data_IF_810238153777
#
_entry.id   IF_810238153777
#
_cell.length_a   1.000
_cell.length_b   1.000
_cell.length_c   1.000
_cell.angle_alpha   90.00
_cell.angle_beta   90.00
_cell.angle_gamma   90.00
#
_symmetry.space_group_name_H-M   'P 1'
#
loop_
_entity.id
_entity.type
_entity.pdbx_description
1 polymer ?
#
# COMPACT_ATOMS: atom_id res chain seq x y z
N UNK A 1 -1.76 -18.85 17.78
CA UNK A 1 -1.17 -19.42 18.74
C UNK A 1 0.59 -19.91 18.34
N UNK A 2 0.85 -18.70 17.20
CA UNK A 2 1.62 -18.24 16.71
C UNK A 2 2.24 -17.17 16.80
N UNK A 3 3.47 -16.80 16.42
CA UNK A 3 4.18 -15.30 16.01
C UNK A 3 3.34 -14.90 15.07
N UNK A 4 3.08 -15.05 13.68
CA UNK A 4 1.96 -14.53 13.02
C UNK A 4 0.81 -13.90 13.95
N UNK A 5 -0.20 -14.76 14.76
CA UNK A 5 -1.19 -14.12 15.32
C UNK A 5 -1.28 -13.15 15.96
N UNK A 6 0.22 -12.71 16.52
CA UNK A 6 0.23 -11.78 17.65
C UNK A 6 0.92 -10.61 16.84
N UNK A 7 1.73 -10.85 15.24
CA UNK A 7 2.07 -9.84 14.67
C UNK A 7 0.61 -9.02 14.27
N UNK A 8 0.31 -9.92 13.94
CA UNK A 8 -1.27 -9.30 12.92
C UNK A 8 -2.17 -8.39 13.68
N UNK A 9 -2.38 -9.14 14.77
CA UNK A 9 -3.28 -8.72 15.68
C UNK A 9 -2.63 -7.18 16.51
N UNK A 10 -1.15 -7.15 16.38
CA UNK A 10 -0.32 -5.83 16.77
C UNK A 10 -0.53 -4.84 15.67
N UNK A 11 -0.49 -5.41 14.21
CA UNK A 11 -0.64 -4.38 12.97
C UNK A 11 -2.23 -4.14 13.05
N UNK A 12 -3.18 -4.55 13.18
CA UNK A 12 -4.43 -4.71 12.65
C UNK A 12 -5.16 -3.95 13.92
N UNK A 13 -4.79 -4.50 15.40
CA UNK A 13 -5.30 -3.76 16.74
C UNK A 13 -5.07 -2.16 16.71
N UNK A 14 -3.62 -2.03 16.74
CA UNK A 14 -3.05 -1.15 16.83
C UNK A 14 -2.25 0.30 15.52
N UNK A 15 -2.86 -0.59 14.15
CA UNK A 15 -2.56 0.57 13.39
C UNK A 15 -0.46 0.12 13.53
N UNK A 16 -0.09 -1.02 13.83
CA UNK A 16 1.75 -0.93 13.56
C UNK A 16 1.70 -1.39 11.78
N UNK A 17 2.45 -1.05 11.45
CA UNK A 17 3.58 -1.23 9.97
C UNK A 17 3.96 -2.47 10.00
N UNK A 18 4.80 -2.68 11.60
CA UNK A 18 5.12 -4.22 11.54
C UNK A 18 5.06 -4.52 13.13
N UNK A 19 4.72 -6.08 12.79
CA UNK A 19 4.60 -6.32 14.58
C UNK A 19 5.67 -6.27 15.37
N UNK A 20 5.50 -6.95 16.70
CA UNK A 20 6.73 -6.66 17.48
C UNK A 20 7.54 -8.07 16.96
N UNK A 21 7.16 -9.10 16.99
CA UNK A 21 8.62 -10.43 16.27
C UNK A 21 8.98 -9.78 15.12
N UNK A 22 8.82 -8.94 13.86
CA UNK A 22 8.90 -8.57 12.99
C UNK A 22 9.97 -7.61 13.11
N UNK A 23 9.81 -6.41 14.00
CA UNK A 23 10.58 -5.58 14.54
C UNK A 23 12.11 -6.27 15.13
N UNK A 24 11.50 -7.34 15.87
CA UNK A 24 12.68 -7.63 16.85
C UNK A 24 13.82 -8.77 15.45
N UNK A 25 12.71 -9.29 14.40
CA UNK A 25 13.51 -10.27 13.41
C UNK A 25 14.45 -9.13 12.78
N UNK A 26 14.14 -8.34 12.37
CA UNK A 26 14.60 -7.38 11.12
C UNK A 26 15.86 -6.70 12.14
N UNK A 27 15.09 -6.32 13.59
CA UNK A 27 16.50 -5.96 14.10
C UNK A 27 17.94 -6.31 14.58
N UNK A 28 17.94 -7.90 14.33
CA UNK A 28 18.97 -9.25 14.40
C UNK A 28 18.53 -9.95 15.65
N UNK A 29 17.59 -11.05 15.34
CA UNK A 29 17.20 -11.87 16.57
C UNK A 29 18.20 -11.89 17.80
N UNK A 30 19.36 -12.99 17.48
CA UNK A 30 20.13 -12.99 18.53
C UNK A 30 20.55 -12.05 19.14
N UNK A 31 20.78 -10.81 18.53
CA UNK A 31 21.61 -9.62 19.29
C UNK A 31 20.39 -8.84 20.33
N UNK A 32 19.65 -8.91 19.53
CA UNK A 32 17.87 -8.21 20.48
C UNK A 32 17.84 -9.31 21.60
N UNK A 33 17.65 -10.78 21.45
CA UNK A 33 17.35 -11.76 22.45
C UNK A 33 18.68 -11.27 23.59
N UNK A 34 19.98 -10.95 23.42
CA UNK A 34 20.96 -11.16 24.24
C UNK A 34 20.68 -9.37 25.20
N UNK A 35 20.40 -8.61 23.82
CA UNK A 35 19.88 -6.95 25.14
C UNK A 35 18.90 -7.46 26.15
N UNK A 36 18.04 -8.04 25.82
CA UNK A 36 16.58 -8.29 26.12
C UNK A 36 17.10 -8.83 27.48
N UNK A 37 17.79 -10.41 27.23
CA UNK A 37 18.22 -11.08 29.04
C UNK A 37 19.16 -10.79 29.58
N UNK A 38 19.76 -9.91 28.90
CA UNK A 38 20.96 -8.58 29.92
C UNK A 38 19.87 -7.60 30.42
N UNK A 39 19.07 -7.11 30.13
CA UNK A 39 18.12 -6.15 31.19
C UNK A 39 17.13 -6.66 31.91
N UNK A 40 16.70 -7.96 31.75
CA UNK A 40 16.34 -9.00 32.62
C UNK A 40 16.63 -8.89 33.50
N UNK A 41 18.12 -10.23 33.44
CA UNK A 41 19.05 -9.70 34.32
C UNK A 41 19.60 -8.91 35.62
N UNK A 42 19.66 -7.51 34.92
CA UNK A 42 19.73 -6.42 35.47
C UNK A 42 18.50 -5.89 36.30
N UNK A 43 17.51 -6.48 36.14
CA UNK A 43 16.20 -5.67 36.40
C UNK A 43 15.53 -4.49 36.16
N UNK A 44 15.92 -4.33 35.03
CA UNK A 44 15.50 -3.32 34.22
C UNK A 44 14.86 -3.46 33.32
N UNK A 45 14.07 -4.81 33.13
CA UNK A 45 12.85 -4.94 32.36
C UNK A 45 12.03 -5.06 33.18
N UNK A 46 10.52 -5.00 32.36
CA UNK A 46 9.50 -5.15 33.23
C UNK A 46 8.84 -6.75 33.61
N UNK A 47 9.53 -6.97 32.96
CA UNK A 47 9.25 -8.75 33.11
C UNK A 47 10.69 -9.53 33.83
N UNK A 48 10.50 -10.09 34.70
CA UNK A 48 11.63 -10.79 35.43
C UNK A 48 12.01 -12.31 35.30
N UNK A 49 10.75 -12.87 34.23
CA UNK A 49 11.25 -13.90 33.55
C UNK A 49 11.70 -14.42 32.38
N UNK A 50 12.81 -15.36 32.24
CA UNK A 50 13.94 -15.26 31.56
C UNK A 50 13.44 -14.96 30.46
N UNK A 51 13.70 -15.23 29.20
CA UNK A 51 13.55 -15.42 27.99
C UNK A 51 13.69 -17.16 27.51
N UNK A 52 12.70 -17.90 27.05
CA UNK A 52 12.59 -19.19 26.57
C UNK A 52 14.05 -19.52 25.87
N UNK A 53 14.31 -20.75 26.10
CA UNK A 53 15.67 -21.49 25.29
C UNK A 53 15.37 -21.13 23.75
N UNK A 54 14.31 -22.25 23.12
CA UNK A 54 14.01 -21.34 21.68
C UNK A 54 14.25 -19.74 20.96
N UNK A 55 14.47 -19.14 21.98
CA UNK A 55 14.99 -17.96 21.10
C UNK A 55 16.03 -17.93 21.06
N UNK A 56 17.13 -18.86 22.14
CA UNK A 56 18.89 -18.89 21.90
C UNK A 56 19.31 -20.25 21.11
N UNK A 57 18.16 -21.38 21.06
CA UNK A 57 18.90 -22.04 20.38
C UNK A 57 17.50 -22.91 19.36
N UNK A 58 18.64 -23.73 18.55
CA UNK A 58 17.03 -24.68 17.63
C UNK A 58 16.45 -23.32 16.40
N UNK A 59 15.68 -24.07 16.45
CA UNK A 59 14.93 -23.48 14.86
C UNK A 59 14.90 -22.09 14.25
N UNK A 60 14.23 -21.35 15.29
CA UNK A 60 14.22 -19.97 15.50
C UNK A 60 15.47 -19.35 15.17
N UNK A 61 16.47 -20.10 16.57
CA UNK A 61 17.67 -19.00 16.07
C UNK A 61 18.70 -19.46 15.06
N UNK A 62 18.56 -20.69 14.30
CA UNK A 62 19.05 -20.74 12.86
C UNK A 62 17.96 -20.38 11.92
N UNK A 63 17.34 -20.09 12.16
CA UNK A 63 16.11 -19.22 10.99
C UNK A 63 16.88 -17.31 11.40
N UNK A 64 17.14 -17.40 12.22
CA UNK A 64 17.28 -15.76 12.94
C UNK A 64 16.26 -15.30 12.94
N UNK A 65 14.95 -15.65 13.24
CA UNK A 65 13.48 -15.30 13.81
C UNK A 65 12.81 -16.49 13.73
N UNK A 66 11.72 -15.65 13.79
CA UNK A 66 10.25 -16.39 14.00
C UNK A 66 9.86 -16.88 12.37
N UNK A 67 9.57 -15.55 12.01
CA UNK A 67 8.50 -15.66 10.33
C UNK A 67 9.99 -16.35 9.28
N UNK A 68 9.32 -17.32 8.42
CA UNK A 68 10.51 -17.50 7.29
C UNK A 68 9.20 -18.36 6.26
N UNK A 69 9.76 -19.01 5.19
CA UNK A 69 9.07 -19.31 4.29
C UNK A 69 8.46 -20.40 4.31
N UNK A 70 8.76 -21.24 5.42
CA UNK A 70 7.83 -22.29 5.88
C UNK A 70 6.95 -22.48 6.96
N UNK A 71 6.70 -20.65 7.23
CA UNK A 71 5.65 -20.38 8.01
C UNK A 71 6.02 -19.35 9.42
N UNK A 72 5.48 -19.56 10.55
CA UNK A 72 5.45 -18.92 11.78
C UNK A 72 5.44 -19.34 12.99
N UNK A 73 6.46 -19.32 13.44
CA UNK A 73 6.97 -19.99 15.18
C UNK A 73 5.78 -20.23 15.97
N UNK A 74 5.44 -21.36 16.84
CA UNK A 74 4.70 -21.95 17.35
C UNK A 74 5.35 -22.41 18.64
N UNK A 75 5.36 -21.76 19.65
CA UNK A 75 6.10 -22.17 20.72
C UNK A 75 5.02 -23.51 21.30
N UNK A 76 4.50 -23.45 21.38
CA UNK A 76 3.67 -24.56 21.78
C UNK A 76 3.60 -25.91 21.13
N UNK A 77 3.75 -25.76 20.12
CA UNK A 77 4.08 -27.26 18.89
C UNK A 77 5.50 -27.16 19.06
N UNK A 78 6.43 -26.23 19.08
CA UNK A 78 8.00 -26.51 18.87
C UNK A 78 8.17 -26.48 17.36
N UNK A 79 7.58 -25.68 16.97
CA UNK A 79 7.91 -25.76 14.96
C UNK A 79 7.22 -24.51 14.03
N UNK A 80 7.97 -24.10 13.10
CA UNK A 80 7.19 -23.29 12.40
C UNK A 80 5.69 -24.00 11.36
N UNK A 81 4.80 -23.35 11.86
CA UNK A 81 3.54 -23.37 11.34
C UNK A 81 2.92 -22.90 10.00
N UNK A 82 2.80 -23.36 8.87
CA UNK A 82 2.20 -22.80 7.78
C UNK A 82 0.80 -21.82 8.09
N UNK A 83 0.88 -20.80 7.31
CA UNK A 83 -0.44 -20.09 7.32
C UNK A 83 -1.83 -20.70 7.07
N UNK A 84 -2.63 -20.26 7.58
CA UNK A 84 -4.03 -21.13 7.77
C UNK A 84 -4.57 -20.93 6.33
N UNK A 85 -5.08 -22.14 5.82
CA UNK A 85 -6.04 -22.31 4.57
C UNK A 85 -7.25 -21.97 4.55
N UNK A 86 -7.45 -20.70 4.64
CA UNK A 86 -8.81 -20.52 4.73
C UNK A 86 -9.63 -19.72 3.50
N UNK A 87 -10.97 -20.29 3.42
CA UNK A 87 -11.39 -19.86 2.14
C UNK A 87 -11.22 -18.49 1.78
N UNK A 88 -11.18 -17.32 2.85
CA UNK A 88 -10.68 -15.88 2.60
C UNK A 88 -9.86 -15.33 2.07
N UNK A 89 -8.21 -16.60 2.31
CA UNK A 89 -7.04 -15.87 2.36
C UNK A 89 -7.09 -16.49 1.14
N UNK A 90 -7.69 -17.73 0.07
CA UNK A 90 -7.50 -18.46 -0.98
C UNK A 90 -7.49 -17.08 -2.09
N UNK A 91 -8.93 -16.57 -1.65
CA UNK A 91 -9.36 -14.96 -3.09
C UNK A 91 -8.11 -14.00 -3.07
N UNK A 92 -7.29 -13.60 -2.01
CA UNK A 92 -6.10 -13.18 -2.25
C UNK A 92 -4.75 -13.31 -2.81
N UNK A 93 -5.28 -12.73 -4.45
CA UNK A 93 -4.12 -12.79 -4.98
C UNK A 93 -2.92 -12.13 -4.51
N UNK A 94 -2.48 -11.33 -3.58
CA UNK A 94 -1.47 -10.64 -3.28
C UNK A 94 -1.67 -10.72 -1.67
N UNK A 95 -1.66 -11.74 -0.72
CA UNK A 95 -1.96 -11.75 0.46
C UNK A 95 -0.75 -10.75 1.39
N UNK A 96 -1.21 -10.37 2.29
CA UNK A 96 -0.48 -9.75 3.21
C UNK A 96 0.75 -10.29 3.52
N UNK A 97 1.97 -10.36 3.35
CA UNK A 97 3.18 -10.72 3.99
C UNK A 97 3.83 -10.34 4.98
N UNK A 98 3.97 -11.25 6.16
CA UNK A 98 5.03 -10.51 7.31
C UNK A 98 6.95 -11.00 6.81
N UNK A 99 7.59 -10.07 7.48
CA UNK A 99 8.84 -9.99 7.19
C UNK A 99 8.95 -11.44 7.75
N UNK A 100 9.81 -12.10 6.34
CA UNK A 100 10.45 -13.84 6.14
C UNK A 100 8.85 -14.75 5.14
N UNK A 101 8.13 -14.00 4.97
CA UNK A 101 7.11 -14.93 3.95
C UNK A 101 8.06 -14.56 2.52
N UNK A 102 8.81 -14.73 2.17
CA UNK A 102 9.09 -14.74 0.44
C UNK A 102 8.63 -15.97 -0.42
N UNK A 103 7.54 -16.90 0.54
CA UNK A 103 7.24 -17.61 -0.70
C UNK A 103 5.25 -17.08 -1.39
N UNK A 104 5.23 -16.01 -0.65
CA UNK A 104 4.16 -15.18 -1.02
C UNK A 104 3.81 -14.62 -2.42
N UNK A 105 2.91 -14.32 -3.16
CA UNK A 105 2.98 -13.70 -4.63
C UNK A 105 3.33 -11.62 -4.12
N UNK A 106 4.49 -11.59 -4.83
CA UNK A 106 4.73 -10.15 -4.54
C UNK A 106 3.99 -9.21 -5.82
N UNK A 107 3.13 -7.69 -5.79
CA UNK A 107 2.66 -7.69 -6.62
C UNK A 107 3.70 -6.83 -7.45
N UNK A 108 5.00 -6.24 -6.84
CA UNK A 108 5.57 -5.54 -7.77
C UNK A 108 6.52 -6.88 -8.64
N UNK A 109 6.46 -7.87 -8.49
CA UNK A 109 7.24 -8.73 -9.68
C UNK A 109 5.69 -9.67 -10.61
N UNK A 110 4.76 -9.61 -9.55
CA UNK A 110 3.57 -10.34 -10.46
C UNK A 110 3.21 -9.39 -11.86
N UNK A 111 3.23 -10.63 -12.86
CA UNK A 111 2.24 -10.09 -14.10
C UNK A 111 3.53 -9.55 -14.97
N UNK A 112 2.84 -9.21 -15.82
CA UNK A 112 3.93 -8.64 -16.84
C UNK A 112 3.66 -7.49 -17.31
N UNK A 113 4.78 -6.84 -16.97
CA UNK A 113 4.93 -5.45 -17.24
C UNK A 113 4.47 -4.73 -18.88
N UNK A 114 3.50 -4.05 -19.10
CA UNK A 114 3.76 -2.99 -20.33
C UNK A 114 4.67 -2.12 -20.61
N UNK A 115 4.30 -1.16 -19.50
CA UNK A 115 5.42 0.00 -19.24
C UNK A 115 5.46 0.37 -17.74
N UNK A 116 7.15 1.48 -17.99
CA UNK A 116 7.18 1.56 -16.40
C UNK A 116 8.25 2.88 -16.38
N UNK A 117 7.40 3.48 -15.61
CA UNK A 117 8.50 4.81 -15.61
C UNK A 117 8.65 5.27 -14.03
N UNK A 118 9.12 6.00 -13.54
CA UNK A 118 9.34 6.35 -11.81
C UNK A 118 8.24 6.94 -10.97
N UNK A 119 7.32 7.00 -12.21
CA UNK A 119 5.98 7.70 -11.69
C UNK A 119 4.88 6.31 -11.61
N UNK A 120 4.71 5.73 -12.58
CA UNK A 120 4.29 4.75 -12.77
C UNK A 120 4.29 3.38 -13.34
N UNK A 121 3.46 2.38 -13.07
CA UNK A 121 3.72 0.85 -13.45
C UNK A 121 2.48 0.60 -14.33
N UNK A 122 1.94 0.79 -15.34
CA UNK A 122 1.42 -0.13 -16.22
C UNK A 122 1.60 -1.77 -16.55
N UNK A 123 0.64 -2.45 -16.26
CA UNK A 123 1.12 -4.12 -16.00
C UNK A 123 -0.70 -4.73 -16.09
N UNK A 124 -0.37 -6.34 -16.47
CA UNK A 124 -1.29 -7.11 -16.49
C UNK A 124 -1.35 -8.94 -16.00
N UNK A 125 -2.20 -9.12 -15.22
CA UNK A 125 -2.28 -10.34 -14.96
C UNK A 125 -2.56 -11.40 -15.96
N UNK A 126 -3.72 -11.08 -16.83
CA UNK A 126 -4.45 -11.56 -17.60
C UNK A 126 -4.42 -11.61 -18.99
N UNK A 127 -4.08 -10.31 -19.21
CA UNK A 127 -3.68 -10.04 -20.70
C UNK A 127 -4.87 -9.11 -21.19
N UNK A 128 -6.17 -9.00 -20.41
CA UNK A 128 -7.70 -8.52 -19.95
C UNK A 128 -7.83 -7.41 -19.51
N UNK A 129 -7.01 -7.01 -18.53
CA UNK A 129 -7.36 -6.28 -17.79
C UNK A 129 -5.87 -5.40 -17.61
N UNK A 130 -6.11 -3.99 -17.63
CA UNK A 130 -5.01 -3.35 -17.56
C UNK A 130 -4.70 -2.57 -15.73
N UNK A 131 -3.61 -2.53 -15.35
CA UNK A 131 -3.49 -2.19 -13.91
C UNK A 131 -2.47 -1.22 -14.40
N UNK A 132 -2.87 -0.11 -13.60
CA UNK A 132 -2.23 1.18 -13.10
C UNK A 132 -2.17 1.54 -12.04
N UNK A 133 -0.93 1.11 -11.61
CA UNK A 133 0.10 1.16 -9.84
C UNK A 133 0.92 2.75 -9.81
N UNK A 134 0.43 3.24 -9.46
CA UNK A 134 1.58 4.59 -8.86
C UNK A 134 2.81 4.33 -8.07
N UNK A 135 3.83 4.85 -8.17
CA UNK A 135 5.10 4.71 -7.35
C UNK A 135 5.59 5.40 -6.65
N UNK A 136 5.05 6.75 -7.26
CA UNK A 136 6.29 7.41 -6.35
C UNK A 136 5.45 7.43 -4.79
N UNK A 137 6.02 8.62 -3.82
CA UNK A 137 6.10 8.56 -2.78
C UNK A 137 4.12 9.57 -1.89
N UNK A 138 4.02 8.06 -1.15
CA UNK A 138 2.72 8.47 -0.97
C UNK A 138 1.27 8.09 -2.33
N UNK A 139 1.64 7.93 -2.91
CA UNK A 139 0.92 7.71 -4.42
C UNK A 139 0.44 9.37 -4.82
N UNK A 140 1.05 10.41 -4.49
CA UNK A 140 0.96 11.45 -4.59
C UNK A 140 0.74 11.77 -6.32
N UNK A 141 -0.27 12.58 -6.77
CA UNK A 141 -0.49 13.09 -8.49
C UNK A 141 0.57 14.10 -8.60
N UNK A 142 1.12 13.55 -9.13
CA UNK A 142 2.52 14.94 -9.95
C UNK A 142 2.08 14.94 -12.13
N UNK A 143 2.57 15.67 -12.12
CA UNK A 143 2.58 15.78 -13.72
C UNK A 143 2.96 14.35 -14.63
N UNK A 144 3.85 13.86 -13.65
CA UNK A 144 4.42 12.67 -14.76
C UNK A 144 3.05 11.29 -14.21
N UNK A 145 2.59 11.62 -12.86
CA UNK A 145 1.24 10.54 -13.18
C UNK A 145 0.38 10.90 -13.93
N UNK A 146 -0.30 12.23 -13.99
CA UNK A 146 -0.88 12.08 -14.86
C UNK A 146 -0.65 11.95 -16.13
N UNK A 147 0.24 12.31 -16.61
CA UNK A 147 0.68 11.94 -17.90
C UNK A 147 0.76 10.25 -18.05
N UNK A 148 1.06 9.65 -17.13
CA UNK A 148 1.13 7.99 -17.12
C UNK A 148 -0.14 7.18 -17.15
N UNK A 149 -1.29 7.94 -16.10
CA UNK A 149 -2.11 7.56 -16.14
C UNK A 149 -3.47 7.73 -18.01
N UNK A 150 -3.11 8.80 -18.27
CA UNK A 150 -3.50 9.33 -19.40
C UNK A 150 -3.17 8.47 -20.26
N UNK A 151 -2.09 7.72 -20.43
CA UNK A 151 -1.22 6.96 -21.72
C UNK A 151 -1.66 5.63 -21.19
N UNK A 152 -2.22 5.20 -19.84
CA UNK A 152 -2.26 3.78 -19.62
C UNK A 152 -3.81 3.84 -19.97
N UNK A 153 -4.95 5.01 -19.67
CA UNK A 153 -5.95 4.87 -20.38
C UNK A 153 -6.14 4.51 -21.75
N UNK A 154 -5.59 5.57 -22.63
CA UNK A 154 -5.38 4.71 -24.19
C UNK A 154 -4.56 3.69 -24.94
N UNK A 155 -4.12 3.23 -23.84
CA UNK A 155 -3.68 1.82 -24.35
C UNK A 155 -5.08 1.06 -23.59
N UNK A 156 -5.48 1.11 -22.49
CA UNK A 156 -7.15 0.57 -21.94
C UNK A 156 -8.37 0.34 -22.76
N UNK A 157 -8.29 1.65 -23.86
CA UNK A 157 -9.11 1.65 -24.74
C UNK A 157 -8.91 0.82 -25.79
N UNK A 158 -8.02 0.86 -26.34
CA UNK A 158 -7.35 -0.05 -27.55
C UNK A 158 -6.96 -1.06 -27.20
N UNK A 159 -6.78 -2.05 -26.12
CA UNK A 159 -6.22 -3.18 -26.12
C UNK A 159 -6.80 -3.63 -24.88
N UNK A 160 -7.49 -3.13 -24.33
CA UNK A 160 -8.12 -4.14 -23.09
C UNK A 160 -9.32 -3.84 -22.68
N UNK A 161 -9.91 -4.89 -22.09
CA UNK A 161 -11.54 -4.76 -21.61
C UNK A 161 -11.74 -3.95 -20.40
N UNK A 162 -10.69 -2.81 -19.42
CA UNK A 162 -10.80 -2.14 -18.74
C UNK A 162 -9.39 -1.62 -17.93
N UNK A 163 -9.83 -1.05 -16.84
CA UNK A 163 -8.42 -0.60 -16.44
C UNK A 163 -9.12 -0.12 -14.79
N UNK A 164 -7.61 -0.81 -13.86
CA UNK A 164 -7.86 -0.63 -12.44
C UNK A 164 -6.48 -0.08 -11.96
N UNK A 165 -6.88 1.32 -10.97
CA UNK A 165 -6.17 2.15 -10.78
C UNK A 165 -5.82 1.42 -9.57
N UNK A 166 -4.33 0.63 -9.03
CA UNK A 166 -4.43 -0.07 -8.00
C UNK A 166 -2.65 -0.32 -7.16
N UNK A 167 -2.67 0.23 -6.27
CA UNK A 167 -0.82 0.29 -6.02
C UNK A 167 -1.17 -0.83 -4.74
N UNK A 168 -0.27 -2.49 -4.60
CA UNK A 168 -0.36 -2.98 -3.57
C UNK A 168 -0.47 -2.51 -1.81
N UNK A 169 0.66 -1.25 -1.94
CA UNK A 169 -0.14 -0.81 -0.79
C UNK A 169 -0.37 0.68 -0.23
N UNK A 170 -1.01 1.02 1.05
CA UNK A 170 -1.14 2.09 1.30
C UNK A 170 -0.20 3.42 1.35
N UNK A 171 -1.05 4.43 0.57
CA UNK A 171 -1.96 4.88 0.44
C UNK A 171 -2.91 5.01 -0.70
N UNK A 172 -3.82 4.71 -1.01
CA UNK A 172 -4.62 4.62 -2.23
C UNK A 172 -4.22 6.02 -3.23
N UNK A 173 -4.17 7.06 -2.62
CA UNK A 173 -3.57 8.41 -3.06
C UNK A 173 -4.06 9.51 -2.21
N UNK A 174 -2.82 10.00 -1.64
CA UNK A 174 -2.56 11.33 -0.83
C UNK A 174 -3.64 12.76 -1.71
N UNK A 175 -3.41 12.39 -2.59
CA UNK A 175 -3.83 13.63 -3.78
C UNK A 175 -2.79 14.19 -4.38
N UNK A 176 -2.82 15.54 -4.62
CA UNK A 176 -1.88 16.44 -5.65
C UNK A 176 -0.68 16.25 -5.03
N UNK A 177 0.45 16.06 -5.47
CA UNK A 177 1.78 16.67 -5.57
C UNK A 177 2.25 17.91 -5.08
N UNK A 178 1.76 18.30 -3.70
CA UNK A 178 2.04 19.93 -3.30
C UNK A 178 3.82 19.91 -3.40
N UNK A 179 4.40 19.35 -3.27
CA UNK A 179 6.07 19.71 -3.19
C UNK A 179 6.40 20.09 -4.58
N UNK A 180 6.24 18.98 -5.36
CA UNK A 180 6.24 19.01 -6.89
C UNK A 180 5.79 20.71 -7.47
N UNK A 181 4.23 20.84 -6.87
CA UNK A 181 3.79 21.77 -7.71
C UNK A 181 3.79 23.47 -7.41
N UNK A 182 3.87 23.33 -6.24
CA UNK A 182 4.07 24.94 -5.52
C UNK A 182 5.01 25.94 -6.18
N UNK A 183 6.21 25.30 -6.69
CA UNK A 183 7.63 25.68 -6.98
C UNK A 183 6.74 26.90 -8.55
N UNK A 184 5.96 25.70 -9.11
CA UNK A 184 5.20 26.58 -10.45
C UNK A 184 4.35 27.50 -10.01
N UNK A 185 3.51 27.62 -8.79
CA UNK A 185 2.77 28.30 -8.52
C UNK A 185 3.23 29.33 -8.07
N UNK A 186 4.52 29.84 -7.42
CA UNK A 186 5.39 30.46 -6.71
C UNK A 186 5.70 31.70 -7.67
N UNK A 187 6.24 30.87 -9.12
CA UNK A 187 6.74 31.61 -10.22
C UNK A 187 5.92 32.03 -11.05
N UNK A 188 4.84 31.20 -11.50
CA UNK A 188 3.99 31.68 -12.81
C UNK A 188 2.47 31.90 -12.17
N UNK A 189 2.56 32.82 -10.96
CA UNK A 189 1.19 32.67 -10.46
C UNK A 189 -0.25 32.11 -10.66
N UNK A 190 -1.45 32.71 -10.57
CA UNK A 190 -2.48 32.28 -10.74
C UNK A 190 -2.48 30.99 -12.63
N UNK A 191 -2.11 32.24 -13.17
CA UNK A 191 -2.26 31.20 -14.66
C UNK A 191 -1.46 30.15 -14.55
N UNK A 192 -0.32 29.86 -13.84
CA UNK A 192 0.33 28.23 -13.49
C UNK A 192 -0.95 27.31 -12.75
N UNK A 193 -1.48 27.58 -11.62
CA UNK A 193 -2.40 27.16 -11.07
C UNK A 193 -3.12 26.77 -11.68
N UNK A 194 -4.27 27.59 -13.05
CA UNK A 194 -4.84 27.52 -13.85
C UNK A 194 -4.39 26.09 -14.65
N UNK A 195 -3.70 26.24 -15.43
CA UNK A 195 -3.56 25.02 -16.08
C UNK A 195 -2.98 23.74 -15.81
N UNK A 196 -2.36 23.64 -14.04
CA UNK A 196 -2.20 22.15 -13.65
C UNK A 196 -3.70 21.97 -13.50
N UNK A 197 -4.59 22.72 -12.56
CA UNK A 197 -5.91 22.41 -12.64
C UNK A 197 -6.54 21.59 -13.80
N UNK A 198 -6.59 22.33 -14.70
CA UNK A 198 -7.48 22.03 -16.18
C UNK A 198 -7.17 20.56 -16.55
N UNK A 199 -5.22 20.49 -16.21
CA UNK A 199 -4.91 19.06 -16.59
C UNK A 199 -5.38 18.47 -15.63
N UNK A 200 -5.24 18.41 -14.60
CA UNK A 200 -5.87 17.33 -13.50
C UNK A 200 -7.95 17.17 -14.21
N UNK A 201 -8.64 18.02 -14.25
CA UNK A 201 -9.85 18.35 -14.63
C UNK A 201 -10.24 17.31 -15.85
N UNK A 202 -8.93 17.56 -16.59
CA UNK A 202 -9.21 16.71 -18.09
C UNK A 202 -8.71 15.82 -17.72
N UNK A 203 -8.15 15.43 -16.90
CA UNK A 203 -7.82 13.30 -16.68
C UNK A 203 -9.15 12.75 -16.36
N UNK A 204 -9.72 13.97 -15.34
CA UNK A 204 -10.66 13.24 -14.36
C UNK A 204 -12.27 13.11 -15.64
N UNK A 205 -12.13 14.17 -16.40
CA UNK A 205 -13.09 13.79 -17.00
C UNK A 205 -12.85 12.31 -18.26
N UNK A 206 -11.91 12.42 -18.65
CA UNK A 206 -11.39 11.17 -19.53
C UNK A 206 -11.43 10.41 -19.14
N UNK A 207 -11.28 9.81 -17.29
CA UNK A 207 -11.45 8.84 -16.78
C UNK A 207 -12.92 8.62 -16.59
N UNK A 208 -14.13 9.67 -16.44
CA UNK A 208 -15.34 9.36 -15.91
C UNK A 208 -15.85 8.94 -17.40
N UNK A 209 -15.34 9.36 -18.47
CA UNK A 209 -16.01 9.16 -20.18
C UNK A 209 -15.33 8.37 -20.81
N UNK A 210 -14.32 7.54 -20.05
CA UNK A 210 -13.55 6.38 -20.78
C UNK A 210 -14.35 5.11 -21.27
N UNK A 211 -14.06 4.56 -22.74
CA UNK A 211 -14.72 4.01 -23.24
C UNK A 211 -14.65 2.67 -22.48
N UNK A 212 -13.75 2.30 -21.74
CA UNK A 212 -13.73 1.19 -20.82
C UNK A 212 -14.30 1.38 -19.39
N UNK A 213 -13.92 0.30 -18.70
CA UNK A 213 -14.74 0.61 -17.14
C UNK A 213 -13.02 0.93 -16.65
N UNK A 214 -12.95 1.93 -16.02
CA UNK A 214 -12.29 2.23 -15.26
C UNK A 214 -12.68 2.00 -13.51
N UNK A 215 -11.63 0.97 -12.61
CA UNK A 215 -11.85 0.29 -11.69
C UNK A 215 -11.30 1.68 -10.76
N UNK A 216 -11.27 2.34 -9.51
CA UNK A 216 -10.53 2.77 -8.69
C UNK A 216 -10.87 1.45 -7.36
N UNK A 217 -9.38 0.73 -7.33
CA UNK A 217 -8.99 -0.28 -5.97
C UNK A 217 -8.65 0.45 -5.00
N UNK A 218 -9.26 0.70 -3.85
CA UNK A 218 -8.58 1.43 -2.88
C UNK A 218 -8.32 1.02 -1.24
N UNK A 219 -7.35 1.49 -1.08
CA UNK A 219 -6.52 0.79 0.58
C UNK A 219 -6.03 1.97 1.10
N UNK A 220 -6.26 2.19 2.21
CA UNK A 220 -5.60 3.08 3.26
C UNK A 220 -6.43 4.47 2.65
N UNK A 221 -5.64 5.78 2.51
CA UNK A 221 -6.27 6.77 2.49
C UNK A 221 -6.61 7.17 0.93
N UNK A 222 -7.51 7.78 0.30
CA UNK A 222 -8.10 8.53 -0.51
C UNK A 222 -8.13 9.90 -0.79
N UNK A 223 -7.14 10.82 -0.72
CA UNK A 223 -7.74 12.51 -0.04
C UNK A 223 -7.54 13.50 -1.33
N UNK A 224 -8.26 14.14 -1.25
CA UNK A 224 -7.96 15.44 -2.12
C UNK A 224 -8.14 14.69 -3.59
N UNK A 225 -7.01 15.53 -4.13
CA UNK A 225 -7.07 14.95 -5.90
C UNK A 225 -7.13 13.17 -5.75
N UNK A 226 -6.81 12.51 -4.85
CA UNK A 226 -6.52 10.74 -4.92
C UNK A 226 -8.77 10.79 -4.47
N UNK A 227 -9.13 11.08 -3.67
CA UNK A 227 -10.72 10.84 -3.43
C UNK A 227 -11.44 11.55 -5.18
N UNK A 228 -11.05 12.43 -5.69
CA UNK A 228 -11.35 12.88 -6.92
C UNK A 228 -11.10 11.42 -7.99
N UNK A 229 -10.21 11.25 -8.28
CA UNK A 229 -9.73 10.41 -8.86
C UNK A 229 -10.71 8.58 -8.67
N UNK A 230 -10.73 8.46 -7.20
CA UNK A 230 -11.82 7.42 -7.16
C UNK A 230 -13.16 7.87 -7.36
N UNK A 231 -13.73 8.88 -7.20
CA UNK A 231 -15.17 9.10 -7.37
C UNK A 231 -15.25 9.40 -9.01
N UNK A 232 -14.61 9.86 -9.47
CA UNK A 232 -14.52 9.52 -11.40
C UNK A 232 -14.39 8.56 -11.91
N UNK A 233 -13.80 7.70 -11.07
CA UNK A 233 -13.60 6.21 -11.81
C UNK A 233 -15.10 5.28 -11.77
N UNK A 234 -15.81 4.67 -12.93
CA UNK A 234 -16.57 3.79 -13.04
C UNK A 234 -17.07 3.43 -11.59
N UNK A 235 -16.33 2.21 -11.22
CA UNK A 235 -16.46 1.79 -10.17
C UNK A 235 -15.12 1.92 -8.71
N UNK A 236 -15.56 1.92 -7.58
CA UNK A 236 -14.86 1.91 -6.42
C UNK A 236 -15.17 0.88 -5.48
N UNK A 237 -13.93 0.30 -5.42
CA UNK A 237 -13.58 -1.28 -4.29
C UNK A 237 -12.48 -0.62 -3.16
N UNK A 238 -13.46 -0.79 -2.48
CA UNK A 238 -12.65 0.05 -1.15
C UNK A 238 -12.29 -0.89 -0.02
N UNK A 239 -11.09 -1.25 0.39
CA UNK A 239 -10.80 -1.80 1.64
C UNK A 239 -11.86 -0.78 2.88
N UNK A 240 -12.00 -2.10 4.17
CA UNK A 240 -12.91 -1.26 4.94
C UNK A 240 -12.65 -0.26 5.66
N UNK A 241 -11.80 -0.28 5.82
CA UNK A 241 -10.73 0.83 6.86
C UNK A 241 -10.37 2.14 5.58
N UNK A 242 -10.61 2.43 4.63
CA UNK A 242 -10.31 3.32 3.91
C UNK A 242 -10.97 4.35 4.26
N UNK A 243 -10.17 5.88 4.47
CA UNK A 243 -10.48 6.97 4.72
C UNK A 243 -10.29 7.96 3.20
N UNK A 244 -11.60 7.89 2.97
CA UNK A 244 -11.70 8.87 1.62
C UNK A 244 -12.32 10.19 1.74
N UNK A 245 -12.30 10.97 1.23
CA UNK A 245 -12.40 12.47 1.54
C UNK A 245 -11.59 13.66 0.71
N UNK A 246 -12.46 14.88 0.50
CA UNK A 246 -11.68 16.08 0.11
C UNK A 246 -11.22 16.35 1.36
N UNK A 247 -10.35 17.21 1.48
CA UNK A 247 -9.35 17.50 2.70
C UNK A 247 -8.47 18.66 2.42
N UNK A 248 -8.56 19.43 1.19
CA UNK A 248 -7.98 20.75 0.58
C UNK A 248 -8.36 22.17 1.89
N UNK A 249 -9.62 22.15 2.45
CA UNK A 249 -9.54 23.08 3.69
C UNK A 249 -8.92 22.85 4.35
N UNK A 250 -8.30 21.77 4.77
CA UNK A 250 -6.97 21.44 6.01
C UNK A 250 -5.85 22.27 5.76
N UNK A 251 -5.19 22.28 4.37
CA UNK A 251 -4.11 23.08 3.87
C UNK A 251 -4.11 24.77 3.15
N UNK A 252 -5.47 25.10 3.20
CA UNK A 252 -6.16 26.40 2.98
C UNK A 252 -6.32 26.14 1.43
N UNK A 253 -6.62 25.00 0.92
CA UNK A 253 -6.61 24.83 -0.91
C UNK A 253 -8.39 24.84 -1.16
N UNK A 254 -8.75 24.44 -2.52
CA UNK A 254 -10.60 24.30 -2.53
C UNK A 254 -10.21 23.21 -3.41
N UNK A 255 -10.71 22.23 -3.19
CA UNK A 255 -10.93 20.87 -4.39
C UNK A 255 -10.90 21.36 -5.93
N UNK A 256 -10.11 21.39 -6.53
CA UNK A 256 -9.82 21.87 -7.73
C UNK A 256 -10.46 21.01 -8.89
N UNK A 257 -10.15 19.50 -9.31
CA UNK A 257 -10.29 18.80 -9.90
C UNK A 257 -12.12 17.85 -10.16
N UNK A 258 -12.74 18.54 -9.60
CA UNK A 258 -14.46 18.68 -9.84
C UNK A 258 -14.88 18.13 -8.66
N UNK A 259 -14.73 17.25 -7.41
CA UNK A 259 -14.92 16.61 -6.72
C UNK A 259 -16.03 16.99 -5.90
N UNK A 260 -15.67 18.18 -5.21
CA UNK A 260 -17.36 18.93 -5.02
C UNK A 260 -18.65 18.53 -5.93
N UNK A 261 -18.61 19.10 -6.97
CA UNK A 261 -19.09 18.81 -8.43
C UNK A 261 -20.02 17.38 -8.00
N UNK A 262 -18.63 16.11 -8.23
CA UNK A 262 -19.41 15.12 -8.22
C UNK A 262 -20.19 14.40 -6.78
N UNK A 263 -19.88 14.93 -5.57
CA UNK A 263 -20.26 14.04 -4.18
C UNK A 263 -21.35 15.14 -3.70
N UNK A 264 -21.47 16.05 -4.27
CA UNK A 264 -22.95 16.68 -3.66
C UNK A 264 -23.44 15.93 -4.56
N UNK A 265 -23.79 15.26 -5.76
CA UNK A 265 -24.67 14.80 -6.32
C UNK A 265 -25.20 12.86 -5.81
#
# INVERSE_FOLDING_TARGET
>A
DNARDVDQAMRWGFGMKQGPFELWQEAGWLEVAKMIQEDIDAGKALCKAPLPEWVFKGPVADAGGVHTAQGSWSASQGKFVPRRQLPVYERQIFPEALLGETSLPDWRTAGTTIAESKALRTWTLDSKVLIASIKNKMHAISPEVMEGLAEALELAEREYDGMVIWSGDAPFSVGADLEATMPAFAVGGPDAVESIEQELQNLMMRIRYAQVPVVAAIHGMALGGGCELAVYSAKRVAHMESYIGLVEVGVGLVPGAGGLTYIAR
#
